data_IF_579536928251
#
_entry.id   IF_579536928251
#
_cell.length_a   1.000
_cell.length_b   1.000
_cell.length_c   1.000
_cell.angle_alpha   90.00
_cell.angle_beta   90.00
_cell.angle_gamma   90.00
#
_symmetry.space_group_name_H-M   'P 1'
#
loop_
_entity.id
_entity.type
_entity.pdbx_description
1 polymer ?
#
# COMPACT_ATOMS: atom_id res chain seq x y z
N UNK A 1 -0.73 3.35 21.10
CA UNK A 1 0.80 3.37 20.87
C UNK A 1 1.24 5.08 20.00
N UNK A 2 2.34 5.97 20.70
CA UNK A 2 2.68 7.07 20.26
C UNK A 2 4.21 6.86 19.95
N UNK A 3 4.49 7.10 19.21
CA UNK A 3 5.72 7.60 18.53
C UNK A 3 5.95 8.79 19.50
N UNK A 4 7.24 9.24 19.77
CA UNK A 4 7.99 9.97 20.51
C UNK A 4 8.56 10.95 19.38
N UNK A 5 8.76 12.30 19.35
CA UNK A 5 9.20 13.15 18.34
C UNK A 5 10.61 13.61 18.61
N UNK A 6 11.52 13.67 17.96
CA UNK A 6 12.75 13.75 18.28
C UNK A 6 13.34 14.91 16.96
N UNK A 7 14.90 15.19 16.55
CA UNK A 7 15.60 15.46 15.92
C UNK A 7 17.01 15.43 15.96
N UNK A 8 17.51 14.81 14.49
CA UNK A 8 18.63 14.34 14.51
C UNK A 8 19.58 15.26 13.55
N UNK A 9 20.17 16.13 13.70
CA UNK A 9 20.66 17.21 12.81
C UNK A 9 19.89 17.62 11.81
N UNK A 10 18.88 18.81 12.63
CA UNK A 10 17.59 18.75 11.88
C UNK A 10 17.19 18.31 11.37
N UNK A 11 17.07 17.01 10.97
CA UNK A 11 16.31 15.85 10.37
C UNK A 11 15.02 14.81 11.35
N UNK A 12 13.42 14.97 10.94
CA UNK A 12 12.93 14.58 11.47
C UNK A 12 13.24 13.08 12.46
N UNK A 13 12.79 12.65 13.51
CA UNK A 13 13.47 11.34 13.63
C UNK A 13 12.23 11.30 14.90
N UNK A 14 11.32 10.16 14.76
CA UNK A 14 10.63 9.13 15.64
C UNK A 14 11.04 7.84 16.62
N UNK A 15 10.78 7.97 17.33
CA UNK A 15 11.12 7.25 18.34
C UNK A 15 10.11 6.40 18.82
N UNK A 16 9.93 5.25 18.97
CA UNK A 16 9.36 4.10 19.45
C UNK A 16 9.95 3.00 20.75
N UNK A 17 9.84 3.55 22.04
CA UNK A 17 10.36 2.76 22.73
C UNK A 17 9.31 1.41 23.57
N UNK A 18 9.75 0.04 23.77
CA UNK A 18 9.46 -1.16 23.96
C UNK A 18 10.16 -1.97 24.44
N UNK A 19 10.41 -2.99 25.03
CA UNK A 19 11.18 -4.53 24.83
C UNK A 19 10.80 -5.00 23.79
N UNK A 20 12.30 -4.80 22.84
CA UNK A 20 13.03 -5.23 21.58
C UNK A 20 13.38 -6.89 21.89
N UNK A 21 14.05 -6.92 22.66
CA UNK A 21 15.09 -8.28 23.32
C UNK A 21 16.36 -7.63 22.41
N UNK A 22 16.99 -6.48 22.61
CA UNK A 22 18.10 -6.36 21.95
C UNK A 22 18.18 -6.23 20.88
N UNK A 23 16.76 -5.94 19.73
CA UNK A 23 16.67 -5.87 18.62
C UNK A 23 16.20 -4.45 18.13
N UNK A 24 17.48 -4.13 16.93
CA UNK A 24 16.76 -2.66 17.48
C UNK A 24 16.00 -3.10 15.63
N UNK A 25 14.85 -1.95 15.30
CA UNK A 25 14.31 -1.89 13.96
C UNK A 25 14.16 -0.80 13.72
N UNK A 26 15.05 0.04 12.54
CA UNK A 26 15.03 0.67 12.25
C UNK A 26 14.48 1.23 10.88
N UNK A 27 13.94 2.64 10.30
CA UNK A 27 13.32 2.73 8.99
C UNK A 27 13.65 4.10 8.81
N UNK A 28 13.82 4.66 7.63
CA UNK A 28 14.46 5.60 7.14
C UNK A 28 13.89 6.09 5.86
N UNK A 29 12.54 6.65 5.62
CA UNK A 29 11.57 7.54 5.03
C UNK A 29 12.33 8.65 3.48
N UNK A 30 12.12 8.16 2.63
CA UNK A 30 12.27 9.74 1.61
C UNK A 30 11.27 9.92 1.05
N UNK A 31 10.98 10.94 1.23
CA UNK A 31 9.74 11.72 0.56
C UNK A 31 9.87 11.67 -0.80
N UNK A 32 8.72 11.10 -1.54
CA UNK A 32 8.69 10.93 -3.35
C UNK A 32 7.38 11.83 -3.71
N UNK A 33 7.12 12.80 -2.87
CA UNK A 33 5.62 13.80 -3.61
C UNK A 33 6.55 14.58 -4.90
N UNK A 34 7.80 14.51 -4.90
CA UNK A 34 8.33 15.46 -5.93
C UNK A 34 8.90 14.81 -7.06
N UNK A 35 9.02 13.57 -7.02
CA UNK A 35 9.25 12.51 -8.53
C UNK A 35 8.37 12.82 -9.69
N UNK A 36 8.52 13.18 -10.69
CA UNK A 36 7.74 13.41 -11.71
C UNK A 36 7.19 12.25 -11.89
N UNK A 37 5.81 12.20 -12.65
CA UNK A 37 4.92 10.65 -13.32
C UNK A 37 5.50 9.78 -13.86
N UNK A 38 6.06 10.22 -14.87
CA UNK A 38 6.98 9.67 -16.07
C UNK A 38 7.96 9.24 -14.82
N UNK A 39 8.49 9.08 -13.84
CA UNK A 39 9.47 8.66 -13.21
C UNK A 39 9.02 7.62 -12.43
N UNK A 40 7.95 7.76 -11.70
CA UNK A 40 7.05 6.64 -10.53
C UNK A 40 7.49 4.91 -10.92
N UNK A 41 7.55 5.01 -12.48
CA UNK A 41 7.00 3.29 -12.38
C UNK A 41 9.03 2.78 -12.30
N UNK A 42 10.12 3.71 -12.53
CA UNK A 42 11.12 3.47 -12.31
C UNK A 42 11.92 3.39 -10.76
N UNK A 43 10.99 4.25 -9.86
CA UNK A 43 11.18 4.35 -8.56
C UNK A 43 10.19 3.06 -8.17
N UNK A 44 9.19 2.49 -8.62
CA UNK A 44 8.75 1.15 -8.66
C UNK A 44 9.66 -0.53 -8.72
N UNK A 45 10.34 -0.03 -9.81
CA UNK A 45 11.81 -0.82 -10.42
C UNK A 45 12.78 -0.94 -9.19
N UNK A 46 12.95 0.49 -8.78
CA UNK A 46 14.10 0.34 -7.86
C UNK A 46 14.06 -0.28 -6.33
N UNK A 47 12.86 -0.76 -6.15
CA UNK A 47 12.68 -1.38 -5.34
C UNK A 47 12.82 -3.07 -5.41
N UNK A 48 13.22 -3.45 -6.40
CA UNK A 48 13.02 -5.04 -6.28
C UNK A 48 14.90 -4.91 -7.03
N UNK A 49 15.68 -3.62 -7.68
CA UNK A 49 17.06 -3.61 -7.70
C UNK A 49 17.84 -3.41 -6.62
N UNK A 50 18.03 -2.19 -5.96
CA UNK A 50 18.32 -1.94 -4.58
C UNK A 50 18.62 -3.55 -3.78
N UNK A 51 19.57 -4.01 -2.95
CA UNK A 51 19.86 -4.99 -2.12
C UNK A 51 19.83 -6.19 -3.45
N UNK A 52 19.68 -6.28 -4.81
CA UNK A 52 19.86 -7.08 -5.95
C UNK A 52 21.16 -6.62 -6.79
N UNK A 53 21.37 -6.19 -6.92
CA UNK A 53 22.56 -5.72 -7.88
C UNK A 53 24.16 -5.59 -6.89
N UNK A 54 25.18 -5.64 -7.63
CA UNK A 54 26.77 -5.41 -6.85
C UNK A 54 27.01 -4.46 -6.39
N UNK A 55 27.63 -4.25 -5.32
CA UNK A 55 28.32 -2.90 -5.03
C UNK A 55 29.12 -2.27 -5.20
N UNK A 56 30.14 -1.31 -4.60
CA UNK A 56 31.55 -0.80 -5.34
C UNK A 56 32.23 -2.13 -4.18
N UNK A 57 31.46 -2.45 -3.14
CA UNK A 57 32.63 -2.80 -1.99
C UNK A 57 31.93 -4.72 -2.24
N UNK A 58 30.94 -5.09 -2.69
CA UNK A 58 30.24 -6.57 -2.88
C UNK A 58 29.97 -6.98 -3.73
N UNK A 59 30.01 -8.16 -4.41
CA UNK A 59 29.21 -9.09 -5.53
C UNK A 59 27.50 -8.98 -4.86
N UNK A 60 26.41 -9.00 -5.88
CA UNK A 60 25.55 -9.45 -5.25
C UNK A 60 24.93 -10.28 -4.00
N UNK A 61 25.95 -11.80 -4.26
CA UNK A 61 26.32 -13.23 -3.39
C UNK A 61 26.36 -12.46 -2.33
N UNK A 62 28.11 -11.74 -2.46
CA UNK A 62 28.69 -11.06 -1.16
C UNK A 62 27.83 -10.38 -0.17
N UNK A 63 26.91 -9.58 -0.91
CA UNK A 63 25.92 -8.09 0.03
C UNK A 63 24.80 -9.24 0.40
N UNK A 64 24.33 -9.55 -0.28
CA UNK A 64 23.30 -10.69 0.18
C UNK A 64 23.55 -11.92 1.72
N UNK A 65 24.81 -12.36 1.18
CA UNK A 65 25.56 -12.70 2.46
C UNK A 65 26.01 -12.00 3.55
N UNK A 66 26.42 -10.70 4.19
CA UNK A 66 26.73 -9.48 4.82
C UNK A 66 25.27 -8.86 5.05
N UNK A 67 24.47 -9.21 4.51
CA UNK A 67 23.03 -8.63 5.10
C UNK A 67 22.76 -9.90 5.94
N UNK A 68 23.10 -10.94 5.47
CA UNK A 68 22.09 -12.40 6.38
C UNK A 68 23.09 -12.17 8.10
N UNK A 69 24.36 -12.32 7.47
CA UNK A 69 25.44 -12.45 8.97
C UNK A 69 25.25 -11.22 9.59
N UNK A 70 25.12 -10.20 9.39
CA UNK A 70 24.94 -8.74 10.42
C UNK A 70 23.33 -8.13 10.22
N UNK A 71 22.05 -8.64 10.18
CA UNK A 71 20.96 -8.05 10.07
C UNK A 71 20.36 -9.77 9.67
N UNK A 72 18.68 -9.03 10.69
CA UNK A 72 17.59 -9.96 10.72
C UNK A 72 16.58 -9.17 9.15
N UNK A 73 17.90 -8.68 8.04
CA UNK A 73 17.07 -8.14 6.52
C UNK A 73 16.71 -6.52 6.35
N UNK A 74 17.53 -6.41 5.28
CA UNK A 74 16.97 -4.87 4.44
C UNK A 74 16.43 -4.84 3.74
N UNK A 75 15.33 -4.35 3.42
CA UNK A 75 14.12 -4.42 2.55
C UNK A 75 13.64 -3.03 1.75
N UNK A 76 13.21 -2.78 0.98
CA UNK A 76 13.15 -1.42 0.74
C UNK A 76 11.92 -2.12 -0.24
N UNK A 77 10.99 -0.74 0.31
CA UNK A 77 9.24 -0.81 -0.51
C UNK A 77 8.61 0.81 -0.21
N UNK A 78 7.52 0.71 -0.55
CA UNK A 78 6.92 2.21 -0.68
C UNK A 78 5.63 2.42 0.20
N UNK A 79 5.58 3.56 0.69
CA UNK A 79 4.51 3.67 1.78
C UNK A 79 3.86 4.92 1.25
N UNK A 80 1.91 4.71 1.73
CA UNK A 80 1.51 5.66 1.08
C UNK A 80 0.54 6.45 2.22
N UNK A 81 0.91 7.64 3.01
CA UNK A 81 0.41 7.63 3.94
C UNK A 81 -0.64 8.72 3.61
N UNK A 82 -1.91 8.68 4.00
CA UNK A 82 -2.87 9.67 4.31
C UNK A 82 -3.59 10.46 5.03
N UNK A 83 -3.17 11.25 5.69
CA UNK A 83 -3.77 12.24 6.38
C UNK A 83 -5.23 11.86 6.51
N UNK A 84 -5.23 11.83 8.37
CA UNK A 84 -6.71 11.93 8.60
C UNK A 84 -7.75 12.99 8.25
N UNK A 85 -7.40 14.59 7.81
CA UNK A 85 -7.76 15.48 8.13
C UNK A 85 -7.96 15.74 6.44
N UNK A 86 -7.69 15.03 5.35
CA UNK A 86 -7.69 15.38 3.82
C UNK A 86 -7.74 14.35 3.04
N UNK A 87 -8.77 13.57 2.57
CA UNK A 87 -9.60 13.12 1.90
C UNK A 87 -8.71 12.40 0.34
N UNK A 88 -7.96 13.56 0.31
CA UNK A 88 -7.62 13.76 -1.04
C UNK A 88 -5.89 14.10 -1.02
N UNK A 89 -5.62 14.00 -0.02
CA UNK A 89 -4.12 14.37 0.28
C UNK A 89 -3.67 13.17 0.24
N UNK A 90 -2.12 12.65 0.47
CA UNK A 90 -1.42 11.43 0.48
C UNK A 90 0.11 11.95 0.37
N UNK A 91 0.87 11.43 0.85
CA UNK A 91 2.23 11.77 1.23
C UNK A 91 3.21 10.17 0.85
N UNK A 92 3.71 10.16 -0.33
CA UNK A 92 4.36 8.93 -0.60
C UNK A 92 6.02 8.84 -0.36
N UNK A 93 6.41 7.36 0.07
CA UNK A 93 7.44 7.97 0.77
C UNK A 93 8.22 6.33 0.07
N UNK A 94 9.82 6.76 -0.34
CA UNK A 94 10.62 5.09 -0.65
C UNK A 94 10.78 4.79 0.35
N UNK A 95 10.92 3.81 1.44
CA UNK A 95 10.72 3.44 2.68
C UNK A 95 12.07 2.51 2.34
N UNK A 96 12.96 2.50 3.18
CA UNK A 96 14.29 1.48 3.70
C UNK A 96 13.90 1.02 5.22
N UNK A 97 13.69 -0.59 5.17
CA UNK A 97 13.54 -1.12 6.49
C UNK A 97 14.59 -2.10 7.13
N UNK A 98 15.53 -2.15 8.10
CA UNK A 98 16.18 -2.83 8.91
C UNK A 98 16.43 -3.48 10.13
N UNK A 99 16.52 -4.48 10.64
CA UNK A 99 16.61 -4.82 11.59
C UNK A 99 17.99 -5.62 12.09
N UNK A 100 18.30 -5.11 13.16
CA UNK A 100 19.56 -6.04 13.45
C UNK A 100 19.98 -5.72 15.41
N UNK A 101 20.63 -6.79 16.08
CA UNK A 101 21.12 -6.70 17.09
C UNK A 101 21.91 -5.24 17.74
N UNK A 102 21.38 -4.69 18.88
CA UNK A 102 22.28 -3.71 18.77
C UNK A 102 24.09 -3.61 18.83
N UNK A 103 24.72 -4.85 18.94
CA UNK A 103 26.46 -4.68 18.43
C UNK A 103 26.44 -4.70 16.94
N UNK A 104 25.33 -5.00 16.33
CA UNK A 104 25.26 -4.96 14.74
C UNK A 104 24.70 -3.62 13.89
N UNK A 105 25.03 -2.68 15.19
CA UNK A 105 24.03 -1.36 14.04
C UNK A 105 25.22 -0.94 13.07
N UNK A 106 26.06 -0.66 13.36
CA UNK A 106 27.34 -0.07 12.55
C UNK A 106 27.32 -0.62 11.39
N UNK A 107 27.58 -2.20 11.69
CA UNK A 107 27.90 -3.05 9.99
C UNK A 107 26.59 -3.07 9.53
N UNK A 108 25.15 -2.97 9.79
CA UNK A 108 23.91 -2.68 9.32
C UNK A 108 23.88 -1.36 8.61
N UNK A 109 24.29 -0.45 9.23
CA UNK A 109 24.11 0.95 8.43
C UNK A 109 25.20 1.16 7.64
N UNK A 110 26.27 0.42 7.64
CA UNK A 110 27.28 0.33 6.46
C UNK A 110 26.78 -0.26 5.09
N UNK A 111 26.22 -1.16 5.03
CA UNK A 111 25.28 -2.12 4.59
C UNK A 111 24.23 -1.00 3.46
N UNK A 112 23.35 -0.24 4.48
CA UNK A 112 22.32 0.50 4.15
C UNK A 112 22.91 1.46 3.27
N UNK A 113 23.70 2.14 3.35
CA UNK A 113 24.80 3.11 2.63
C UNK A 113 25.67 2.75 1.62
N UNK A 114 25.80 1.44 1.69
CA UNK A 114 26.31 0.83 0.35
C UNK A 114 25.32 0.65 -0.36
N UNK A 115 24.13 -0.55 -0.55
CA UNK A 115 22.82 -0.43 -1.03
C UNK A 115 22.29 0.94 -1.49
N UNK A 116 22.42 1.68 -0.83
CA UNK A 116 21.21 3.31 -1.43
C UNK A 116 22.14 4.24 -2.25
N UNK A 117 24.12 4.21 -2.31
CA UNK A 117 24.74 5.50 -2.42
C UNK A 117 25.95 4.53 -3.51
N UNK A 118 26.09 3.46 -3.94
CA UNK A 118 26.89 2.38 -4.44
C UNK A 118 26.54 1.47 -5.24
N UNK A 119 25.24 1.46 -5.39
CA UNK A 119 24.71 0.32 -6.01
C UNK A 119 24.77 0.29 -7.28
N UNK A 120 25.45 -0.78 -8.45
CA UNK A 120 25.84 -1.03 -9.79
C UNK A 120 24.72 -0.81 -10.67
N UNK A 121 24.20 0.32 -10.95
CA UNK A 121 22.69 0.36 -11.37
C UNK A 121 22.63 0.35 -13.50
N UNK A 122 23.84 -0.38 -13.61
CA UNK A 122 24.17 -0.18 -15.02
C UNK A 122 24.76 -1.89 -15.57
N UNK A 123 24.55 -2.61 -14.73
CA UNK A 123 24.89 -3.78 -14.96
C UNK A 123 23.41 -4.01 -15.71
N UNK A 124 24.06 -4.37 -17.15
CA UNK A 124 23.00 -5.30 -18.22
C UNK A 124 22.38 -6.66 -17.73
N UNK A 125 23.48 -7.60 -17.79
CA UNK A 125 23.19 -8.94 -17.46
C UNK A 125 22.11 -8.88 -16.40
N UNK A 126 22.20 -8.30 -14.89
CA UNK A 126 22.09 -8.56 -13.59
C UNK A 126 20.25 -7.66 -13.52
N UNK A 127 20.17 -6.23 -14.41
CA UNK A 127 19.07 -5.65 -14.72
C UNK A 127 18.16 -6.73 -15.15
N UNK A 128 18.62 -6.96 -16.93
CA UNK A 128 17.90 -8.10 -16.97
C UNK A 128 17.16 -9.33 -16.82
N UNK A 129 17.88 -9.75 -15.76
CA UNK A 129 17.40 -11.10 -14.74
C UNK A 129 16.60 -10.31 -13.69
N UNK A 130 16.39 -9.41 -13.25
CA UNK A 130 15.59 -8.70 -12.28
C UNK A 130 14.57 -8.08 -12.73
N UNK A 131 14.36 -7.51 -13.91
CA UNK A 131 13.30 -7.24 -14.69
C UNK A 131 12.63 -8.67 -14.72
N UNK A 132 12.93 -9.89 -15.75
CA UNK A 132 12.39 -11.12 -16.05
C UNK A 132 11.83 -11.64 -14.37
N UNK A 133 12.39 -11.57 -13.39
CA UNK A 133 11.79 -11.89 -12.07
C UNK A 133 11.19 -11.34 -11.88
N UNK A 134 10.62 -9.60 -11.86
CA UNK A 134 9.75 -9.06 -11.19
C UNK A 134 8.68 -9.04 -12.13
N UNK A 135 8.91 -8.93 -13.40
CA UNK A 135 7.79 -9.36 -14.94
C UNK A 135 6.86 -10.51 -14.20
N UNK A 136 7.64 -12.10 -14.21
CA UNK A 136 7.00 -13.33 -13.72
C UNK A 136 6.58 -12.90 -12.52
N UNK A 137 6.79 -12.25 -11.50
CA UNK A 137 6.08 -11.96 -9.46
C UNK A 137 5.21 -11.54 -9.90
N UNK A 138 5.32 -10.41 -11.11
CA UNK A 138 3.62 -9.58 -11.10
C UNK A 138 2.70 -10.43 -11.99
N UNK A 139 3.04 -10.85 -12.89
CA UNK A 139 1.90 -12.31 -13.34
C UNK A 139 1.53 -12.61 -12.81
N UNK A 140 1.96 -13.45 -11.49
CA UNK A 140 1.64 -14.37 -10.68
C UNK A 140 0.60 -13.84 -10.00
N UNK A 141 1.21 -12.28 -9.21
CA UNK A 141 0.29 -11.76 -8.50
C UNK A 141 -0.96 -11.53 -9.28
N UNK A 142 -0.69 -11.50 -10.41
CA UNK A 142 -1.98 -10.55 -11.24
C UNK A 142 -2.98 -11.77 -11.47
N UNK A 143 -2.62 -12.81 -11.11
CA UNK A 143 -3.66 -14.20 -11.70
C UNK A 143 -4.02 -14.54 -10.25
N UNK A 144 -3.11 -14.01 -9.00
CA UNK A 144 -3.69 -15.04 -8.09
C UNK A 144 -4.22 -14.26 -7.09
N UNK A 145 -4.08 -12.92 -7.20
CA UNK A 145 -4.84 -11.91 -6.55
C UNK A 145 -5.57 -11.14 -6.71
N UNK A 146 -6.54 -11.08 -8.29
CA UNK A 146 -6.78 -10.30 -8.88
C UNK A 146 -8.21 -9.83 -8.34
N UNK A 147 -8.71 -9.97 -7.15
CA UNK A 147 -9.56 -9.26 -6.20
C UNK A 147 -8.76 -7.82 -5.66
N UNK A 148 -7.59 -7.75 -5.18
CA UNK A 148 -6.94 -6.78 -5.14
C UNK A 148 -6.45 -5.70 -6.47
N UNK A 149 -6.19 -6.45 -7.25
CA UNK A 149 -5.87 -5.73 -8.86
C UNK A 149 -6.87 -5.14 -8.73
N UNK A 150 -8.24 -5.36 -9.02
CA UNK A 150 -9.34 -5.18 -9.60
C UNK A 150 -9.85 -4.19 -8.38
N UNK A 151 -10.30 -4.17 -7.16
CA UNK A 151 -10.24 -2.85 -6.40
C UNK A 151 -9.49 -2.12 -6.28
N UNK A 152 -8.25 -2.27 -5.99
CA UNK A 152 -7.45 -1.10 -6.23
C UNK A 152 -7.73 -0.39 -7.77
N UNK A 153 -7.02 -0.81 -8.44
CA UNK A 153 -7.57 -0.27 -10.10
C UNK A 153 -8.91 0.54 -9.78
N UNK A 154 -10.39 0.08 -9.53
CA UNK A 154 -11.41 0.62 -9.68
C UNK A 154 -11.06 2.06 -8.39
N UNK A 155 -10.39 1.99 -7.70
CA UNK A 155 -10.47 2.76 -6.41
C UNK A 155 -9.59 3.99 -6.78
N UNK A 156 -8.73 3.46 -8.34
CA UNK A 156 -7.65 4.42 -8.40
C UNK A 156 -8.39 5.62 -9.73
N UNK A 157 -9.16 5.22 -9.87
CA UNK A 157 -10.50 6.17 -10.75
C UNK A 157 -11.00 7.27 -10.32
N UNK A 158 -11.03 7.55 -8.84
CA UNK A 158 -11.37 8.59 -7.97
C UNK A 158 -10.32 8.90 -7.11
N UNK A 159 -9.59 7.91 -6.74
CA UNK A 159 -8.72 8.44 -5.18
C UNK A 159 -7.21 8.63 -5.55
N UNK A 160 -6.94 9.93 -5.28
CA UNK A 160 -5.35 10.04 -6.11
C UNK A 160 -4.02 8.90 -4.89
N UNK A 161 -4.58 8.41 -4.08
CA UNK A 161 -3.94 7.29 -3.54
C UNK A 161 -3.41 6.38 -4.65
N UNK A 162 -4.35 5.87 -4.58
CA UNK A 162 -4.71 4.67 -5.49
C UNK A 162 -3.91 4.87 -7.22
N UNK A 163 -4.32 6.18 -7.34
CA UNK A 163 -3.75 6.25 -8.82
C UNK A 163 -2.70 6.41 -8.53
N UNK A 164 -1.89 7.11 -7.64
CA UNK A 164 -0.35 7.21 -7.58
C UNK A 164 0.04 5.99 -7.63
N UNK A 165 -0.60 4.79 -6.66
CA UNK A 165 0.23 3.34 -6.05
C UNK A 165 -0.24 2.83 -8.07
N UNK A 166 -0.95 2.74 -8.98
CA UNK A 166 -1.18 2.33 -9.97
C UNK A 166 0.13 2.65 -11.11
N UNK A 167 1.10 3.73 -10.61
CA UNK A 167 2.20 3.85 -11.46
C UNK A 167 3.11 3.27 -10.95
N UNK A 168 3.26 2.86 -9.84
CA UNK A 168 4.44 2.38 -9.07
C UNK A 168 4.54 1.03 -8.76
N UNK A 169 3.04 0.19 -8.53
CA UNK A 169 2.91 -0.96 -8.23
C UNK A 169 1.46 -2.21 -8.61
N UNK A 170 0.87 -1.21 -8.99
CA UNK A 170 -0.55 -1.79 -9.93
C UNK A 170 0.03 -2.27 -11.48
N UNK A 171 -1.12 -2.02 -12.17
CA UNK A 171 -1.34 -2.42 -13.41
C UNK A 171 -0.65 -1.53 -14.34
N UNK A 172 -0.85 -0.22 -14.22
CA UNK A 172 0.33 0.98 -14.77
C UNK A 172 1.27 0.09 -14.96
N UNK A 173 1.81 -0.03 -13.77
CA UNK A 173 3.04 -0.39 -13.57
C UNK A 173 4.07 -1.75 -14.57
N UNK A 174 2.83 -2.83 -14.18
CA UNK A 174 3.15 -3.93 -14.74
C UNK A 174 3.20 -3.64 -16.11
N UNK A 175 2.39 -3.18 -16.44
CA UNK A 175 2.51 -2.74 -18.74
C UNK A 175 3.85 -1.72 -18.69
N UNK A 176 4.16 -1.17 -17.65
CA UNK A 176 5.64 -0.67 -17.64
C UNK A 176 6.76 -1.23 -17.84
N UNK A 177 6.13 -2.02 -16.73
CA UNK A 177 7.73 -3.45 -17.11
C UNK A 177 7.16 -4.70 -18.48
N UNK A 178 6.52 -5.00 -19.01
CA UNK A 178 6.46 -5.34 -19.82
C UNK A 178 6.48 -5.04 -21.29
N UNK A 179 6.31 -3.68 -21.04
CA UNK A 179 7.23 -2.66 -22.12
C UNK A 179 8.67 -2.87 -22.29
N UNK A 180 9.18 -2.35 -21.17
CA UNK A 180 10.74 -2.30 -20.85
C UNK A 180 11.31 -3.46 -21.34
N UNK A 181 10.40 -4.96 -20.73
CA UNK A 181 11.36 -6.12 -20.84
C UNK A 181 11.15 -6.64 -22.82
N UNK A 182 9.98 -5.99 -23.05
CA UNK A 182 10.05 -6.17 -24.68
C UNK A 182 10.73 -5.40 -25.58
N UNK A 183 11.68 -4.44 -25.44
CA UNK A 183 12.46 -3.62 -25.96
C UNK A 183 13.63 -2.94 -25.23
N UNK A 184 14.26 -4.05 -24.36
CA UNK A 184 14.88 -3.28 -23.28
C UNK A 184 16.47 -3.27 -24.18
N UNK A 185 16.79 -3.25 -25.18
CA UNK A 185 17.77 -3.14 -26.09
C UNK A 185 17.68 -1.91 -26.62
N UNK A 186 16.53 -0.93 -26.69
CA UNK A 186 17.16 0.68 -27.47
C UNK A 186 16.44 1.18 -25.65
N UNK A 187 16.34 0.99 -24.90
CA UNK A 187 15.59 1.40 -23.61
C UNK A 187 16.74 1.18 -22.53
N UNK A 188 17.43 0.42 -22.80
CA UNK A 188 18.25 0.21 -21.57
C UNK A 188 19.13 1.53 -20.84
N UNK A 189 19.62 2.47 -21.51
CA UNK A 189 20.43 3.85 -21.04
C UNK A 189 19.80 4.56 -20.54
N UNK A 190 18.12 4.69 -21.05
CA UNK A 190 17.17 5.24 -20.29
C UNK A 190 17.06 4.51 -19.11
N UNK A 191 16.83 3.48 -18.97
CA UNK A 191 16.38 2.72 -17.84
C UNK A 191 17.85 2.93 -16.78
N UNK A 192 19.10 3.07 -17.27
CA UNK A 192 19.94 3.27 -16.07
C UNK A 192 19.87 4.61 -16.05
N UNK A 193 19.44 5.61 -16.37
CA UNK A 193 19.72 7.27 -16.49
C UNK A 193 18.54 7.43 -15.19
N UNK A 194 17.32 7.02 -15.71
CA UNK A 194 15.97 6.96 -14.31
C UNK A 194 16.50 6.55 -13.35
N UNK A 195 16.97 5.33 -13.41
CA UNK A 195 17.57 4.63 -12.15
C UNK A 195 18.38 5.67 -11.14
N UNK A 196 19.29 6.12 -11.92
CA UNK A 196 20.53 6.91 -11.28
C UNK A 196 19.57 8.50 -10.89
N UNK A 197 19.02 9.05 -11.77
CA UNK A 197 18.30 10.63 -11.56
C UNK A 197 17.17 10.25 -10.09
N UNK A 198 16.52 8.95 -9.94
CA UNK A 198 15.87 8.30 -8.93
C UNK A 198 16.11 8.67 -7.54
N UNK A 199 17.62 8.10 -7.68
CA UNK A 199 18.50 7.64 -6.89
C UNK A 199 19.20 8.97 -6.28
N UNK A 200 19.28 10.21 -7.08
CA UNK A 200 19.75 11.49 -6.73
C UNK A 200 18.31 12.42 -6.33
N UNK A 201 16.91 11.96 -6.53
CA UNK A 201 16.49 12.48 -6.36
C UNK A 201 15.45 12.40 -4.85
N UNK A 202 16.37 10.82 -4.17
CA UNK A 202 15.40 10.04 -2.67
C UNK A 202 16.55 10.58 -2.16
N UNK A 203 17.66 10.03 -2.20
CA UNK A 203 18.83 9.94 -1.07
C UNK A 203 19.62 10.90 -0.95
N UNK A 204 19.02 12.11 -0.35
CA UNK A 204 19.63 13.02 -0.08
C UNK A 204 19.74 13.68 1.64
N UNK A 205 20.76 14.20 1.89
CA UNK A 205 20.19 14.32 3.59
C UNK A 205 19.45 15.28 3.53
N UNK A 206 18.61 16.32 3.32
CA UNK A 206 17.44 17.05 3.18
C UNK A 206 16.50 16.05 3.11
N UNK A 207 16.21 14.94 2.84
CA UNK A 207 15.07 14.43 2.49
C UNK A 207 14.70 12.92 3.16
N UNK A 208 15.48 12.86 4.30
CA UNK A 208 15.05 11.81 5.08
C UNK A 208 14.38 12.09 6.17
N UNK A 209 13.70 11.07 6.64
CA UNK A 209 12.91 11.18 7.85
C UNK A 209 13.54 9.79 8.91
N UNK A 210 14.19 9.79 9.94
CA UNK A 210 14.24 8.55 10.59
C UNK A 210 12.96 7.93 11.47
N UNK A 211 13.23 6.90 11.38
CA UNK A 211 11.96 6.16 13.14
C UNK A 211 12.88 5.20 13.43
N UNK A 212 13.12 4.98 15.03
CA UNK A 212 13.67 3.46 15.49
C UNK A 212 12.63 3.27 16.74
N UNK A 213 12.56 1.82 16.76
CA UNK A 213 12.17 0.95 17.81
C UNK A 213 12.86 -0.02 18.64
N UNK A 214 13.01 0.39 19.65
CA UNK A 214 14.08 -0.40 20.65
C UNK A 214 14.27 0.08 22.00
N UNK A 215 15.04 -0.34 23.22
CA UNK A 215 15.15 -0.24 24.62
C UNK A 215 15.86 0.94 24.73
N UNK A 216 15.73 1.68 25.23
CA UNK A 216 16.09 3.35 25.82
C UNK A 216 17.43 3.14 25.99
N UNK A 217 18.14 2.02 26.50
CA UNK A 217 19.44 1.76 26.79
C UNK A 217 20.38 2.21 25.57
N UNK A 218 19.90 1.64 24.00
CA UNK A 218 20.02 2.26 22.46
C UNK A 218 19.81 2.89 22.09
N UNK A 219 19.58 4.07 22.40
CA UNK A 219 19.03 5.05 21.82
C UNK A 219 20.56 6.01 21.34
N UNK A 220 21.34 5.96 21.96
CA UNK A 220 22.70 6.52 22.04
C UNK A 220 23.44 5.84 20.51
N UNK A 221 23.73 4.64 20.40
CA UNK A 221 24.16 3.95 19.82
C UNK A 221 23.70 4.00 18.52
N UNK A 222 21.75 3.58 18.31
CA UNK A 222 21.20 3.77 17.12
C UNK A 222 20.85 5.40 16.76
N UNK A 223 21.22 6.39 17.29
CA UNK A 223 21.47 8.08 16.91
C UNK A 223 22.72 7.85 16.51
N UNK A 224 23.85 7.71 16.90
CA UNK A 224 25.38 7.30 16.11
C UNK A 224 25.38 6.64 14.88
N UNK A 225 24.43 5.67 14.82
CA UNK A 225 24.33 4.91 13.28
C UNK A 225 23.94 5.79 12.69
N UNK A 226 22.42 6.01 13.09
CA UNK A 226 21.77 7.09 12.20
C UNK A 226 22.88 8.19 11.07
N UNK A 227 23.36 8.59 12.36
CA UNK A 227 23.85 9.98 12.18
C UNK A 227 25.38 9.74 11.32
N UNK A 228 25.96 8.68 11.08
CA UNK A 228 26.46 8.27 10.12
C UNK A 228 26.34 8.01 8.70
N UNK A 229 25.02 7.79 8.20
CA UNK A 229 24.38 7.33 7.48
C UNK A 229 23.96 8.82 6.80
N UNK A 230 23.57 9.70 7.89
CA UNK A 230 23.04 11.36 7.26
C UNK A 230 24.20 11.93 6.72
N UNK A 231 25.72 11.75 7.21
CA UNK A 231 26.79 12.37 7.01
C UNK A 231 27.31 12.04 5.26
N UNK A 232 26.75 10.59 4.97
CA UNK A 232 27.01 9.90 4.51
C UNK A 232 26.33 10.44 3.09
N UNK A 233 25.00 10.76 2.97
CA UNK A 233 24.19 10.66 2.38
C UNK A 233 24.41 12.49 1.48
N UNK A 234 24.22 12.51 0.11
CA UNK A 234 24.72 13.93 -0.56
C UNK A 234 24.27 15.15 -0.21
N UNK A 235 24.91 16.04 -0.02
CA UNK A 235 23.92 17.17 0.37
C UNK A 235 23.38 18.20 -1.28
N UNK A 236 22.34 17.96 -1.42
CA UNK A 236 21.89 18.33 -2.65
C UNK A 236 20.06 18.96 -2.17
N UNK A 237 19.89 20.15 -3.06
CA UNK A 237 18.54 20.62 -3.11
C UNK A 237 18.06 20.29 -4.08
N UNK A 238 17.05 19.77 -4.37
CA UNK A 238 16.08 19.83 -5.92
C UNK A 238 15.99 20.89 -6.74
N UNK A 239 16.37 20.90 -7.93
CA UNK A 239 16.23 22.37 -8.94
C UNK A 239 14.62 22.69 -8.36
N UNK A 240 14.79 24.06 -8.37
CA UNK A 240 13.72 25.12 -7.86
C UNK A 240 12.59 24.43 -8.88
N UNK A 241 12.58 24.31 -9.81
CA UNK A 241 11.26 23.46 -10.49
C UNK A 241 10.44 22.33 -9.90
N UNK A 242 11.43 21.57 -9.25
CA UNK A 242 10.75 20.59 -8.74
C UNK A 242 10.67 21.01 -7.01
N UNK A 243 10.48 21.94 -6.93
CA UNK A 243 9.91 22.38 -5.34
C UNK A 243 8.89 22.61 -4.47
N UNK A 244 7.84 22.14 -6.20
CA UNK A 244 6.45 21.59 -5.43
C UNK A 244 5.96 20.31 -5.76
N UNK A 245 5.13 19.81 -4.42
CA UNK A 245 4.49 18.34 -4.57
C UNK A 245 3.69 18.21 -5.76
N UNK A 246 3.99 16.78 -6.51
CA UNK A 246 3.13 16.73 -7.42
C UNK A 246 2.15 15.33 -6.79
N UNK A 247 0.92 15.07 -7.82
CA UNK A 247 0.00 14.35 -7.79
C UNK A 247 -0.51 13.54 -8.69
N UNK A 248 -0.57 13.13 -8.75
CA UNK A 248 -0.96 12.03 -9.98
C UNK A 248 -2.33 11.99 -10.02
N UNK A 249 -3.49 12.39 -10.84
CA UNK A 249 -5.14 12.76 -10.78
C UNK A 249 -5.66 11.20 -11.04
N UNK A 250 -6.92 11.21 -10.28
CA UNK A 250 -7.51 9.95 -10.83
C UNK A 250 -7.76 10.54 -12.31
N UNK A 251 -8.38 9.15 -12.62
CA UNK A 251 -9.25 9.31 -14.08
C UNK A 251 -10.17 8.38 -14.57
N UNK A 252 -11.69 8.13 -14.15
CA UNK A 252 -12.70 7.10 -14.25
C UNK A 252 -12.17 6.54 -15.58
N UNK A 253 -12.13 5.28 -15.52
CA UNK A 253 -12.07 4.91 -16.78
C UNK A 253 -12.93 3.36 -17.12
N UNK A 254 -13.22 2.95 -16.54
CA UNK A 254 -14.16 1.62 -15.99
C UNK A 254 -13.86 0.22 -16.76
N UNK A 255 -12.91 -0.50 -16.44
CA UNK A 255 -11.70 -1.49 -17.33
C UNK A 255 -12.30 -2.69 -16.74
N UNK A 256 -12.62 -3.23 -17.76
CA UNK A 256 -12.43 -4.67 -18.55
C UNK A 256 -10.83 -5.42 -18.72
N UNK A 257 -10.45 -6.15 -17.36
CA UNK A 257 -9.13 -6.63 -17.80
C UNK A 257 -8.57 -8.22 -18.10
N UNK A 258 -8.78 -8.43 -19.20
CA UNK A 258 -8.90 -10.07 -19.85
C UNK A 258 -7.51 -10.83 -19.39
N UNK A 259 -7.79 -11.91 -19.27
CA UNK A 259 -7.03 -12.89 -18.84
C UNK A 259 -7.49 -14.10 -19.29
N UNK A 260 -6.55 -15.65 -19.47
CA UNK A 260 -7.31 -16.82 -20.02
C UNK A 260 -7.81 -17.21 -19.11
N UNK A 261 -8.54 -16.85 -17.98
CA UNK A 261 -8.92 -17.69 -16.83
C UNK A 261 -10.28 -17.48 -17.02
N UNK A 262 -11.08 -18.16 -16.12
CA UNK A 262 -12.52 -18.73 -16.36
C UNK A 262 -13.05 -17.98 -15.66
N UNK A 263 -12.96 -17.20 -14.17
CA UNK A 263 -13.74 -16.80 -13.29
C UNK A 263 -13.03 -15.24 -13.35
N UNK A 264 -14.09 -14.44 -12.77
CA UNK A 264 -13.89 -13.20 -12.93
C UNK A 264 -13.68 -12.44 -11.47
N UNK A 265 -12.81 -11.53 -11.37
CA UNK A 265 -12.96 -10.78 -9.94
C UNK A 265 -13.43 -9.59 -10.54
N UNK A 266 -14.79 -9.26 -9.49
CA UNK A 266 -15.80 -8.42 -9.94
C UNK A 266 -16.05 -7.20 -9.23
N UNK A 267 -14.91 -5.85 -9.04
CA UNK A 267 -14.79 -4.85 -8.02
C UNK A 267 -15.37 -3.79 -8.42
N UNK A 268 -16.31 -3.31 -7.56
CA UNK A 268 -17.24 -1.80 -7.74
C UNK A 268 -16.85 -0.70 -6.30
N UNK A 269 -16.14 0.15 -6.89
CA UNK A 269 -15.98 0.88 -5.52
C UNK A 269 -16.43 2.47 -5.77
N UNK A 270 -16.87 3.52 -4.87
CA UNK A 270 -16.85 4.49 -4.75
C UNK A 270 -16.61 5.30 -3.55
N UNK A 271 -16.92 6.39 -3.36
CA UNK A 271 -16.53 7.50 -2.51
C UNK A 271 -18.25 8.10 -1.83
N UNK A 272 -18.08 8.43 -0.76
CA UNK A 272 -19.13 8.49 0.46
C UNK A 272 -18.96 9.51 1.29
N UNK A 273 -19.71 10.11 1.49
CA UNK A 273 -19.75 11.76 2.15
C UNK A 273 -19.91 11.88 3.74
N UNK A 274 -20.76 11.08 4.37
CA UNK A 274 -20.67 10.82 5.43
C UNK A 274 -19.35 10.69 6.54
N UNK A 275 -19.43 11.37 7.89
CA UNK A 275 -18.52 10.99 8.66
C UNK A 275 -17.87 9.45 9.05
N UNK A 276 -17.03 8.90 8.79
CA UNK A 276 -16.54 7.78 9.41
C UNK A 276 -17.00 7.49 10.64
N UNK A 277 -17.56 6.39 11.14
CA UNK A 277 -18.10 6.21 12.37
C UNK A 277 -17.78 4.36 12.89
N UNK A 278 -17.81 4.02 14.24
CA UNK A 278 -17.79 2.84 14.61
C UNK A 278 -19.02 2.15 14.12
N UNK A 279 -19.87 2.26 13.99
CA UNK A 279 -20.75 1.97 12.81
C UNK A 279 -20.69 1.41 11.59
N UNK A 280 -19.98 2.45 11.23
CA UNK A 280 -19.49 1.44 9.43
C UNK A 280 -18.24 1.00 9.86
N UNK A 281 -17.44 0.43 10.68
CA UNK A 281 -16.63 -0.67 11.32
C UNK A 281 -17.49 -1.56 11.59
N UNK A 282 -18.50 -1.79 12.12
CA UNK A 282 -19.87 -2.96 12.21
C UNK A 282 -20.74 -3.36 11.07
N UNK A 283 -21.11 -2.09 10.50
CA UNK A 283 -21.14 -2.45 8.74
C UNK A 283 -20.02 -3.39 7.91
N UNK A 284 -18.85 -3.48 7.78
CA UNK A 284 -18.23 -3.96 7.38
C UNK A 284 -17.97 -5.65 7.58
N UNK A 285 -18.19 -5.41 8.99
CA UNK A 285 -18.25 -6.58 9.56
C UNK A 285 -19.56 -7.48 8.40
N UNK A 286 -20.99 -6.91 9.07
CA UNK A 286 -21.95 -7.36 8.71
C UNK A 286 -22.12 -7.64 7.63
N UNK A 287 -21.92 -6.76 6.46
CA UNK A 287 -21.51 -6.90 5.22
C UNK A 287 -21.19 -8.22 4.03
N UNK A 288 -19.67 -8.45 5.30
CA UNK A 288 -19.22 -9.44 4.84
C UNK A 288 -19.60 -10.86 5.02
N UNK A 289 -20.13 -11.07 6.28
CA UNK A 289 -20.11 -12.28 7.08
C UNK A 289 -21.87 -12.72 6.62
N UNK A 290 -22.88 -11.63 6.59
CA UNK A 290 -24.04 -12.14 6.03
C UNK A 290 -24.49 -11.63 4.57
N UNK A 291 -24.04 -10.15 4.51
CA UNK A 291 -25.16 -9.99 2.86
C UNK A 291 -23.76 -10.62 1.61
N UNK A 292 -23.24 -10.40 1.69
CA UNK A 292 -22.04 -10.75 0.29
C UNK A 292 -21.72 -12.15 0.71
N UNK A 293 -21.46 -12.60 1.63
CA UNK A 293 -21.56 -13.79 1.97
C UNK A 293 -22.30 -15.11 1.49
N UNK A 294 -23.23 -14.79 1.70
CA UNK A 294 -24.73 -15.24 1.22
C UNK A 294 -25.20 -15.38 -0.17
N UNK A 295 -24.81 -13.71 -0.88
CA UNK A 295 -25.49 -13.12 -2.15
C UNK A 295 -24.29 -13.73 -2.99
N UNK A 296 -23.28 -13.61 -3.06
CA UNK A 296 -22.42 -13.80 -3.82
C UNK A 296 -21.84 -15.34 -3.76
N UNK A 297 -21.32 -15.33 -2.63
CA UNK A 297 -20.88 -16.71 -2.40
C UNK A 297 -21.47 -17.66 -2.05
N UNK A 298 -22.75 -18.22 -1.34
CA UNK A 298 -23.64 -19.18 -1.38
C UNK A 298 -24.52 -19.12 -2.42
N UNK A 299 -24.97 -18.14 -3.03
CA UNK A 299 -26.38 -18.30 -4.10
C UNK A 299 -25.89 -17.93 -5.24
N UNK A 300 -24.28 -16.84 -5.27
CA UNK A 300 -23.68 -16.68 -6.60
C UNK A 300 -22.45 -17.41 -7.06
N UNK A 301 -22.19 -18.82 -6.45
CA UNK A 301 -21.28 -19.50 -6.53
C UNK A 301 -19.56 -19.17 -6.77
N UNK A 302 -19.16 -17.66 -6.17
CA UNK A 302 -17.92 -17.01 -5.74
C UNK A 302 -17.31 -18.13 -4.84
N UNK A 303 -15.76 -17.59 -5.14
CA UNK A 303 -15.08 -18.69 -3.82
C UNK A 303 -15.40 -17.45 -2.53
N UNK A 304 -15.04 -16.15 -2.93
CA UNK A 304 -15.18 -15.49 -1.57
C UNK A 304 -15.85 -13.85 -2.08
N UNK A 305 -16.23 -12.47 -0.75
CA UNK A 305 -16.48 -11.90 -1.39
C UNK A 305 -15.82 -11.21 -0.21
N UNK A 306 -15.38 -9.54 -0.51
CA UNK A 306 -14.87 -8.39 0.28
C UNK A 306 -15.24 -7.41 0.08
N UNK A 307 -15.42 -6.48 1.44
CA UNK A 307 -15.75 -5.52 1.59
C UNK A 307 -14.21 -4.22 1.85
N UNK A 308 -14.61 -3.36 1.89
CA UNK A 308 -13.55 -2.12 2.77
C UNK A 308 -14.57 -0.65 2.83
N UNK A 309 -14.34 -0.83 3.98
CA UNK A 309 -14.74 0.97 4.50
C UNK A 309 -13.64 1.80 5.07
N UNK A 310 -13.49 2.72 4.58
CA UNK A 310 -12.11 3.47 4.91
C UNK A 310 -12.51 5.42 5.64
N UNK A 311 -11.83 4.98 6.24
CA UNK A 311 -12.04 6.91 6.92
C UNK A 311 -11.72 7.85 6.29
N UNK A 312 -10.91 7.36 5.28
CA UNK A 312 -10.98 8.26 3.98
C UNK A 312 -11.97 8.62 3.16
N UNK A 313 -13.62 8.23 3.18
CA UNK A 313 -14.61 8.26 2.77
C UNK A 313 -14.80 7.15 1.07
N UNK A 314 -14.22 6.28 1.35
CA UNK A 314 -14.15 5.21 0.38
C UNK A 314 -14.90 3.94 0.74
N UNK A 315 -15.35 3.02 -0.45
CA UNK A 315 -15.91 1.70 -0.37
C UNK A 315 -15.87 1.10 -1.27
N UNK A 316 -15.51 -0.29 -1.32
CA UNK A 316 -15.57 -1.12 -2.20
C UNK A 316 -16.27 -2.45 -2.10
N UNK A 317 -16.32 -3.04 -2.74
CA UNK A 317 -16.83 -5.03 -2.72
C UNK A 317 -16.17 -5.40 -4.05
N UNK A 318 -15.41 -6.57 -3.73
CA UNK A 318 -14.81 -7.32 -5.07
C UNK A 318 -15.33 -8.32 -4.47
N UNK A 319 -15.49 -9.03 -5.60
CA UNK A 319 -15.31 -10.95 -6.11
C UNK A 319 -14.28 -11.41 -5.60
N UNK A 320 -14.30 -12.63 -5.40
CA UNK A 320 -13.03 -13.97 -5.78
C UNK A 320 -13.39 -14.88 -6.03
N UNK A 321 -12.81 -15.23 -7.51
CA UNK A 321 -13.21 -16.23 -8.33
C UNK A 321 -14.47 -16.26 -8.75
N UNK A 322 -15.24 -15.45 -9.21
CA UNK A 322 -16.63 -15.79 -8.88
C UNK A 322 -16.93 -15.84 -10.75
N UNK A 323 -17.86 -17.25 -10.86
CA UNK A 323 -18.75 -17.11 -12.40
C UNK A 323 -18.38 -16.54 -12.93
N UNK A 324 -19.51 -15.17 -11.93
CA UNK A 324 -20.62 -14.16 -12.58
C UNK A 324 -20.34 -12.76 -13.11
N UNK A 325 -20.71 -12.34 -13.54
CA UNK A 325 -20.26 -10.42 -13.78
C UNK A 325 -21.65 -9.85 -13.20
N UNK A 326 -22.52 -9.72 -14.29
CA UNK A 326 -23.55 -8.58 -14.07
C UNK A 326 -24.53 -8.98 -13.07
N UNK A 327 -25.04 -10.59 -12.54
CA UNK A 327 -25.87 -10.31 -11.32
C UNK A 327 -24.86 -10.16 -9.81
N UNK A 328 -23.67 -10.04 -9.77
CA UNK A 328 -22.70 -9.73 -8.67
C UNK A 328 -22.82 -8.25 -8.49
N UNK A 329 -22.67 -7.61 -10.20
CA UNK A 329 -22.78 -5.84 -9.70
C UNK A 329 -24.60 -5.85 -9.07
N UNK A 330 -25.31 -6.52 -9.87
CA UNK A 330 -26.95 -6.16 -9.14
C UNK A 330 -26.65 -6.41 -7.64
N UNK A 331 -26.04 -7.47 -7.08
CA UNK A 331 -25.89 -7.46 -5.48
C UNK A 331 -24.74 -6.44 -4.71
N UNK A 332 -24.08 -5.89 -5.28
CA UNK A 332 -23.54 -4.62 -4.74
C UNK A 332 -24.25 -3.20 -4.67
N UNK A 333 -24.88 -3.29 -6.24
CA UNK A 333 -25.84 -2.19 -6.31
C UNK A 333 -27.18 -2.22 -5.53
N UNK A 334 -27.26 -3.19 -5.05
CA UNK A 334 -28.37 -3.35 -3.59
C UNK A 334 -27.98 -3.62 -2.24
N UNK A 335 -27.02 -3.30 -2.04
CA UNK A 335 -26.03 -3.72 -0.89
C UNK A 335 -27.17 -2.37 0.17
N UNK A 336 -27.05 -1.03 -0.35
CA UNK A 336 -27.49 0.10 0.62
C UNK A 336 -29.10 -0.68 1.05
N UNK A 337 -30.08 -1.38 -0.26
CA UNK A 337 -31.30 -1.68 0.65
C UNK A 337 -31.33 -2.58 1.77
N UNK A 338 -30.07 -3.90 1.44
CA UNK A 338 -30.49 -4.58 2.25
C UNK A 338 -29.92 -3.71 3.69
N UNK A 339 -28.87 -3.13 3.59
CA UNK A 339 -28.93 -1.86 5.17
C UNK A 339 -29.47 -0.39 5.66
N UNK A 340 -30.42 -0.78 4.70
CA UNK A 340 -31.85 0.15 5.10
C UNK A 340 -32.80 -0.60 5.70
N UNK A 341 -33.22 -1.70 5.75
CA UNK A 341 -34.26 -2.66 5.95
C UNK A 341 -33.06 -3.58 7.10
N UNK A 342 -31.94 -3.32 7.36
CA UNK A 342 -31.41 -4.27 8.49
C UNK A 342 -31.85 -4.14 10.00
N UNK A 343 -32.21 -5.29 10.50
CA UNK A 343 -32.81 -5.40 11.71
C UNK A 343 -32.11 -6.64 12.62
N UNK A 344 -32.25 -6.53 13.29
CA UNK A 344 -31.56 -8.36 14.67
C UNK A 344 -31.82 -7.70 15.68
N UNK A 345 -31.67 -8.98 16.31
CA UNK A 345 -31.91 -8.93 18.16
C UNK A 345 -30.97 -8.45 18.71
N UNK A 346 -30.68 -8.72 20.10
CA UNK A 346 -29.18 -7.81 20.98
C UNK A 346 -28.81 -9.14 20.88
N UNK A 347 -28.75 -9.98 21.04
CA UNK A 347 -27.84 -11.08 20.61
C UNK A 347 -26.61 -11.30 19.32
N UNK A 348 -27.15 -10.95 18.40
CA UNK A 348 -26.77 -11.33 16.81
C UNK A 348 -25.82 -9.25 16.90
N UNK A 349 -26.31 -8.82 17.16
CA UNK A 349 -25.81 -7.44 17.28
C UNK A 349 -24.66 -7.73 17.95
N UNK A 350 -24.33 -8.39 19.49
CA UNK A 350 -23.82 -8.04 20.17
C UNK A 350 -22.36 -9.21 19.31
N UNK A 351 -22.52 -9.99 18.67
CA UNK A 351 -21.91 -11.10 17.58
C UNK A 351 -20.79 -9.88 16.71
N UNK A 352 -21.39 -9.36 15.99
CA UNK A 352 -21.19 -8.39 15.07
C UNK A 352 -20.58 -7.22 15.98
N UNK A 353 -20.47 -6.73 16.86
CA UNK A 353 -19.81 -6.04 17.45
C UNK A 353 -18.48 -6.45 18.39
N UNK A 354 -18.30 -7.80 18.89
CA UNK A 354 -17.41 -8.54 19.44
C UNK A 354 -16.48 -8.84 18.20
N UNK A 355 -16.96 -9.25 17.24
CA UNK A 355 -16.09 -9.53 15.79
C UNK A 355 -15.46 -8.33 15.20
N UNK A 356 -16.10 -7.06 15.40
CA UNK A 356 -15.46 -6.06 15.39
C UNK A 356 -14.34 -5.35 16.23
N UNK A 357 -14.72 -6.02 17.52
CA UNK A 357 -13.65 -5.42 18.71
C UNK A 357 -11.95 -6.23 18.55
N UNK A 358 -12.55 -7.50 18.01
CA UNK A 358 -11.67 -8.53 17.81
C UNK A 358 -10.75 -8.21 16.52
N UNK A 359 -11.12 -7.62 16.02
CA UNK A 359 -10.40 -6.88 14.48
C UNK A 359 -9.59 -5.43 15.06
N UNK A 360 -10.03 -4.88 15.75
CA UNK A 360 -9.83 -3.50 16.32
C UNK A 360 -8.30 -3.68 17.13
N UNK A 361 -8.53 -4.92 18.38
CA UNK A 361 -7.71 -5.80 19.71
C UNK A 361 -7.14 -6.59 19.06
N UNK A 362 -6.59 -6.58 17.83
CA UNK A 362 -5.42 -7.41 17.63
C UNK A 362 -3.68 -7.24 18.26
N UNK A 363 -3.37 -9.00 18.77
CA UNK A 363 -2.31 -8.58 19.72
C UNK A 363 -1.00 -8.09 18.76
N UNK A 364 -0.31 -7.47 19.12
CA UNK A 364 0.79 -6.82 18.44
C UNK A 364 2.05 -6.63 19.29
N UNK A 365 3.36 -7.31 18.65
CA UNK A 365 4.37 -7.48 19.02
C UNK A 365 5.01 -5.74 19.04
N UNK A 366 6.54 -5.67 19.55
CA UNK A 366 7.46 -4.59 19.43
C UNK A 366 7.30 -3.56 18.08
N UNK A 367 7.72 -4.30 17.07
CA UNK A 367 7.80 -3.96 15.77
C UNK A 367 6.50 -3.60 15.35
N UNK A 368 5.26 -4.23 15.46
CA UNK A 368 4.17 -3.81 14.70
C UNK A 368 3.21 -2.79 15.35
N UNK A 369 3.76 -2.91 16.78
CA UNK A 369 3.45 -1.43 17.65
C UNK A 369 4.73 0.12 17.33
N UNK A 370 5.21 -0.10 17.26
CA UNK A 370 5.93 0.36 16.58
C UNK A 370 5.82 1.28 15.00
N UNK A 371 5.22 0.24 14.01
CA UNK A 371 4.68 0.18 13.01
C UNK A 371 3.55 1.20 13.03
N UNK A 372 2.72 0.69 13.74
CA UNK A 372 0.91 1.88 14.19
C UNK A 372 1.72 2.81 14.71
N UNK A 373 2.41 2.97 15.56
CA UNK A 373 2.43 4.10 16.15
C UNK A 373 3.62 5.35 15.37
N UNK A 374 4.57 5.38 14.29
CA UNK A 374 4.61 5.90 12.94
C UNK A 374 3.93 6.18 12.33
N UNK A 375 3.02 5.47 11.97
CA UNK A 375 1.84 5.72 10.73
C UNK A 375 1.00 6.39 11.39
N UNK A 376 0.42 6.22 12.47
CA UNK A 376 -0.46 6.88 13.59
C UNK A 376 0.02 8.84 13.66
N UNK A 377 1.57 8.63 13.55
CA UNK A 377 2.17 10.55 13.69
C UNK A 377 2.21 10.38 12.46
N UNK A 378 2.48 9.67 11.43
CA UNK A 378 2.47 10.54 10.23
C UNK A 378 0.93 10.73 9.59
N UNK A 379 0.33 10.46 9.45
CA UNK A 379 -1.08 10.23 9.31
C UNK A 379 -2.01 11.30 10.22
N UNK A 380 -1.56 11.31 11.38
CA UNK A 380 -1.99 12.74 12.30
C UNK A 380 -3.21 11.27 12.98
N UNK A 381 -3.33 10.34 13.24
CA UNK A 381 -4.21 9.47 13.68
C UNK A 381 -4.01 9.00 14.88
N UNK A 382 -4.69 10.11 16.42
CA UNK A 382 -4.67 10.29 17.85
C UNK A 382 -5.21 9.06 18.47
N UNK A 383 -4.84 8.76 19.53
CA UNK A 383 -5.51 8.01 20.15
C UNK A 383 -7.14 8.29 20.67
N UNK A 384 -6.94 9.68 20.77
CA UNK A 384 -8.39 10.02 21.38
C UNK A 384 -9.18 9.58 19.71
N UNK A 385 -9.26 9.80 18.73
CA UNK A 385 -10.01 9.10 18.02
C UNK A 385 -10.03 7.92 17.40
N UNK A 386 -9.25 6.67 18.16
CA UNK A 386 -9.34 5.67 18.03
C UNK A 386 -10.59 5.31 18.95
N UNK A 387 -10.27 5.69 20.58
CA UNK A 387 -10.82 5.98 21.49
C UNK A 387 -12.40 6.04 21.47
N UNK A 388 -12.42 6.97 21.03
CA UNK A 388 -13.72 7.74 20.10
C UNK A 388 -14.43 6.16 19.44
N UNK A 389 -13.97 5.92 18.16
CA UNK A 389 -14.45 4.89 16.99
C UNK A 389 -14.59 3.57 18.43
N UNK A 390 -13.88 3.16 19.00
CA UNK A 390 -14.14 2.10 20.22
C UNK A 390 -15.11 1.67 20.65
N UNK A 391 -15.87 3.50 21.43
CA UNK A 391 -16.60 3.23 22.38
C UNK A 391 -17.96 3.81 21.16
N UNK A 392 -18.06 3.93 20.19
CA UNK A 392 -18.90 3.90 18.68
C UNK A 392 -19.13 2.75 18.50
N UNK A 393 -18.52 1.75 18.53
CA UNK A 393 -18.75 0.10 17.90
C UNK A 393 -19.33 -0.07 18.74
N UNK A 394 -18.69 -0.01 20.43
CA UNK A 394 -19.22 -0.56 21.98
C UNK A 394 -20.83 -0.24 22.04
N UNK A 395 -21.55 0.85 20.94
CA UNK A 395 -22.66 1.08 21.47
C UNK A 395 -23.19 0.99 20.05
N UNK A 396 -22.94 0.91 19.06
CA UNK A 396 -23.75 0.48 17.84
C UNK A 396 -24.95 -0.19 17.91
N UNK A 397 -26.07 0.40 17.42
CA UNK A 397 -27.86 -0.47 17.33
C UNK A 397 -27.83 -0.38 16.20
N UNK A 398 -29.09 -1.28 15.61
CA UNK A 398 -29.93 -2.01 14.40
C UNK A 398 -30.11 0.11 13.92
N UNK A 399 -30.42 0.74 14.35
CA UNK A 399 -30.81 1.97 13.60
C UNK A 399 -29.14 2.89 13.13
N UNK A 400 -28.21 2.46 13.83
CA UNK A 400 -26.82 3.42 13.64
C UNK A 400 -26.32 2.33 12.28
N UNK A 401 -26.59 0.97 12.63
CA UNK A 401 -26.73 0.53 10.73
C UNK A 401 -27.09 0.76 9.97
N UNK A 402 -28.73 1.22 10.24
CA UNK A 402 -29.68 1.84 8.72
C UNK A 402 -29.26 3.01 8.46
N UNK A 403 -28.52 3.71 8.74
CA UNK A 403 -28.36 5.02 8.95
C UNK A 403 -27.11 4.91 7.94
N UNK A 404 -25.97 4.18 8.45
CA UNK A 404 -24.84 3.94 7.38
C UNK A 404 -25.49 3.93 5.68
N UNK A 405 -26.60 3.36 5.37
CA UNK A 405 -26.94 3.13 3.97
C UNK A 405 -26.77 4.30 2.79
N UNK A 406 -26.65 5.47 3.06
CA UNK A 406 -26.68 6.40 2.86
C UNK A 406 -25.11 6.56 2.07
N UNK A 407 -24.42 6.01 2.84
CA UNK A 407 -22.25 6.47 2.68
C UNK A 407 -22.76 4.68 1.88
N UNK A 408 -22.63 3.76 2.09
CA UNK A 408 -23.11 2.52 0.94
C UNK A 408 -23.79 2.88 -1.10
N UNK A 409 -24.96 3.58 -0.44
CA UNK A 409 -25.49 4.33 -1.79
C UNK A 409 -25.12 5.42 -2.76
N UNK A 410 -24.11 6.10 -1.98
CA UNK A 410 -23.23 7.23 -2.43
C UNK A 410 -22.11 6.32 -3.05
N UNK A 411 -21.50 5.39 -2.30
CA UNK A 411 -20.15 5.22 -2.89
C UNK A 411 -20.65 3.88 -4.57
N UNK A 412 -21.78 2.89 -4.44
CA UNK A 412 -22.16 2.44 -5.22
C UNK A 412 -22.92 3.05 -6.41
N UNK A 413 -23.21 4.65 -6.24
CA UNK A 413 -23.58 5.35 -7.50
C UNK A 413 -22.81 5.66 -7.95
N UNK A 414 -21.49 6.17 -7.76
CA UNK A 414 -20.37 6.64 -8.32
C UNK A 414 -19.99 5.61 -9.57
N UNK A 415 -20.62 4.75 -9.55
CA UNK A 415 -20.30 3.96 -10.40
C UNK A 415 -18.84 3.42 -11.07
N UNK A 416 -17.67 3.15 -9.88
CA UNK A 416 -16.20 3.02 -10.51
C UNK A 416 -16.24 1.71 -10.82
N UNK A 417 -15.90 1.08 -11.76
CA UNK A 417 -15.97 -0.72 -12.05
C UNK A 417 -14.66 -1.18 -12.23
N UNK A 418 -14.21 -2.01 -11.97
CA UNK A 418 -12.93 -2.71 -12.63
C UNK A 418 -13.01 -4.26 -12.40
N UNK A 419 -13.02 -5.01 -13.54
CA UNK A 419 -13.48 -6.66 -13.42
C UNK A 419 -12.16 -6.98 -14.34
N UNK A 420 -11.54 -8.04 -13.52
CA UNK A 420 -10.60 -8.97 -14.20
C UNK A 420 -10.96 -10.55 -14.63
N UNK A 421 -11.15 -10.85 -15.84
CA UNK A 421 -11.61 -12.00 -16.10
C UNK A 421 -11.11 -12.45 -17.38
N UNK A 422 -12.26 -13.44 -17.67
CA UNK A 422 -11.97 -14.25 -18.70
C UNK A 422 -13.10 -13.36 -20.00
N UNK A 423 -11.83 -13.40 -20.98
CA UNK A 423 -11.96 -12.40 -22.31
C UNK A 423 -13.35 -12.37 -22.86
N UNK A 424 -13.98 -13.74 -22.79
CA UNK A 424 -15.08 -14.22 -23.53
C UNK A 424 -16.43 -13.70 -22.87
N UNK A 425 -16.07 -13.47 -21.12
CA UNK A 425 -17.25 -13.11 -20.33
C UNK A 425 -17.06 -11.60 -20.56
N UNK A 426 -15.87 -10.80 -20.54
CA UNK A 426 -15.94 -9.26 -20.50
C UNK A 426 -16.03 -8.76 -22.18
N UNK A 427 -16.02 -9.25 -23.56
CA UNK A 427 -16.40 -8.62 -24.22
C UNK A 427 -17.67 -9.05 -24.63
N UNK A 428 -18.46 -9.78 -23.75
CA UNK A 428 -19.98 -10.06 -24.16
C UNK A 428 -20.82 -8.95 -23.03
N UNK A 429 -19.87 -7.99 -22.25
CA UNK A 429 -20.04 -6.86 -21.01
C UNK A 429 -19.98 -6.32 -21.63
N UNK A 430 -19.27 -5.56 -22.76
CA UNK A 430 -18.10 -4.84 -23.29
C UNK A 430 -18.57 -3.42 -22.69
N UNK A 431 -20.03 -2.93 -22.61
CA UNK A 431 -20.62 -2.20 -22.72
C UNK A 431 -20.19 -1.18 -21.30
N UNK A 432 -20.46 -1.98 -20.08
CA UNK A 432 -19.89 -2.22 -19.11
C UNK A 432 -18.76 -0.89 -18.84
N UNK A 433 -17.80 -1.29 -19.60
CA UNK A 433 -16.36 -0.60 -19.33
C UNK A 433 -16.18 0.71 -20.52
N UNK A 434 -15.53 1.33 -20.25
CA UNK A 434 -14.79 2.51 -21.18
C UNK A 434 -13.64 1.91 -22.32
N UNK A 435 -13.35 0.88 -21.44
CA UNK A 435 -11.94 0.27 -22.46
C UNK A 435 -12.04 -1.34 -21.84
N UNK A 436 -11.38 -2.46 -22.52
CA UNK A 436 -10.68 -3.54 -22.73
C UNK A 436 -9.74 -3.71 -23.03
N UNK A 437 -8.27 -4.04 -21.83
CA UNK A 437 -7.69 -4.44 -21.81
C UNK A 437 -7.05 -5.63 -21.78
N UNK A 438 -5.82 -6.29 -22.77
CA UNK A 438 -5.44 -7.50 -22.33
C UNK A 438 -4.21 -7.56 -21.13
N UNK A 439 -4.66 -7.81 -20.16
CA UNK A 439 -3.85 -8.23 -19.28
C UNK A 439 -2.82 -9.11 -18.85
N UNK A 440 -3.16 -10.76 -19.33
CA UNK A 440 -2.74 -11.44 -19.42
C UNK A 440 -2.44 -12.27 -20.20
#
# INVERSE_FOLDING_TARGET
FQADEDSLCGRPLLWYHDFTNQIAYVKFYFDMSRIPEELLPYVGFLTAVLGSVSTDRYSYEELNNEINIHTGGIGESLSIIEPVKNEDAYQPYFKVIAKCFYHELMPMIELVEEILLRSHLKDRERLEEILSETCSRMEMYMMDSGNAVASARAMSYFAPTYAFQEKTQGVDYFFFLKELEGDLENRFDDLCANLELVCQMLFRRDNITFMAACEGEADGAVRDCMEHLLKKLPEGRLKAELSEPLFVRPIKKNEGLMTPGKVQFVAKAGRFHQEFSGAMLVLRNLLSLDYLWNKVRVLGGAYGCMDAIYRSGRLYFVSYRDPNLTSTLSVFDRAAEYVETFDCNQREMDKYIIGTISRLDVPLNAAMKAAAAFERHLSGLTDAMLQTLRDEVLAVTPEDIRRTAVAVREAMGENCICVQGGESVLEKNKDLFGQLLQLL
#
